data_IF_278928781476
#
_entry.id   IF_278928781476
#
_cell.length_a   1.000
_cell.length_b   1.000
_cell.length_c   1.000
_cell.angle_alpha   90.00
_cell.angle_beta   90.00
_cell.angle_gamma   90.00
#
_symmetry.space_group_name_H-M   'P 1'
#
loop_
_entity.id
_entity.type
_entity.pdbx_description
1 polymer ?
#
# COMPACT_ATOMS: atom_id res chain seq x y z
N UNK A 1 -3.92 38.69 0.97
CA UNK A 1 -3.91 37.82 0.10
C UNK A 1 -4.67 36.34 0.70
N UNK A 2 -5.93 35.90 0.04
CA UNK A 2 -6.90 34.19 0.93
C UNK A 2 -5.76 33.66 0.13
N UNK A 3 -5.25 32.65 0.18
CA UNK A 3 -4.83 31.59 -0.22
C UNK A 3 -5.73 30.46 -0.17
N UNK A 4 -6.00 30.33 -1.81
CA UNK A 4 -7.75 29.68 -2.63
C UNK A 4 -7.21 28.46 -1.69
N UNK A 5 -8.30 27.97 -1.11
CA UNK A 5 -8.38 26.92 -0.44
C UNK A 5 -8.25 25.38 -1.29
N UNK A 6 -7.52 25.00 -0.61
CA UNK A 6 -7.07 23.79 -1.68
C UNK A 6 -8.57 22.63 -2.24
N UNK A 7 -9.03 22.56 -3.41
CA UNK A 7 -9.97 21.92 -3.92
C UNK A 7 -9.71 20.60 -3.62
N UNK A 8 -9.66 19.91 -2.54
CA UNK A 8 -9.15 18.40 -2.87
C UNK A 8 -10.27 17.40 -3.46
N UNK A 9 -11.45 17.78 -3.47
CA UNK A 9 -11.74 17.25 -4.69
C UNK A 9 -11.48 17.13 -6.11
N UNK A 10 -10.95 18.42 -6.85
CA UNK A 10 -10.77 18.16 -7.98
C UNK A 10 -9.35 17.82 -7.47
N UNK A 11 -8.23 18.10 -6.78
CA UNK A 11 -7.04 17.39 -6.66
C UNK A 11 -7.02 16.17 -7.14
N UNK A 12 -7.91 15.19 -5.73
CA UNK A 12 -8.29 13.61 -6.21
C UNK A 12 -9.16 12.94 -7.69
N UNK A 13 -9.63 14.11 -8.39
CA UNK A 13 -10.15 13.94 -9.29
C UNK A 13 -8.92 13.54 -10.35
N UNK A 14 -8.19 14.87 -10.46
CA UNK A 14 -6.87 15.28 -11.00
C UNK A 14 -6.11 13.63 -11.00
N UNK A 15 -5.47 13.30 -9.36
CA UNK A 15 -5.00 12.02 -9.52
C UNK A 15 -5.03 11.00 -10.17
N UNK A 16 -6.42 11.03 -10.14
CA UNK A 16 -7.45 9.14 -10.51
C UNK A 16 -7.01 9.63 -12.06
N UNK A 17 -7.02 10.96 -13.10
CA UNK A 17 -7.38 11.13 -14.39
C UNK A 17 -5.88 11.11 -15.08
N UNK A 18 -5.27 11.89 -14.40
CA UNK A 18 -3.91 12.25 -14.93
C UNK A 18 -2.60 11.55 -14.10
N UNK A 19 -2.97 10.77 -12.74
CA UNK A 19 -1.79 10.10 -12.76
C UNK A 19 -1.81 8.72 -12.71
N UNK A 20 -3.10 7.93 -11.98
CA UNK A 20 -3.12 6.66 -11.64
C UNK A 20 -3.71 6.01 -13.51
N UNK A 21 -4.09 6.78 -14.34
CA UNK A 21 -5.22 5.54 -15.69
C UNK A 21 -3.80 5.86 -16.30
N UNK A 22 -3.16 7.08 -16.48
CA UNK A 22 -2.32 6.97 -17.29
C UNK A 22 -0.86 5.44 -17.18
N UNK A 23 -0.96 5.24 -15.74
CA UNK A 23 -0.06 4.98 -15.19
C UNK A 23 -0.76 3.40 -15.16
N UNK A 24 -1.29 2.74 -16.17
CA UNK A 24 -1.93 1.39 -16.38
C UNK A 24 -2.93 1.14 -15.22
N UNK A 25 -3.14 1.77 -14.04
CA UNK A 25 -4.45 0.74 -13.22
C UNK A 25 -5.48 1.45 -13.84
N UNK A 26 -6.64 0.09 -14.22
CA UNK A 26 -7.04 0.09 -15.02
C UNK A 26 -8.40 -0.86 -14.02
N UNK A 27 -7.94 -1.27 -12.47
CA UNK A 27 -8.97 -1.78 -11.76
C UNK A 27 -10.22 -0.94 -11.30
N UNK A 28 -11.62 -1.09 -11.79
CA UNK A 28 -12.54 -0.17 -11.40
C UNK A 28 -12.85 -0.30 -10.52
N UNK A 29 -12.58 -0.92 -9.00
CA UNK A 29 -12.61 -0.71 -7.73
C UNK A 29 -11.78 -0.43 -7.07
N UNK A 30 -10.65 -0.44 -7.89
CA UNK A 30 -8.96 0.70 -7.14
C UNK A 30 -9.44 1.98 -7.37
N UNK A 31 -9.57 2.31 -8.53
CA UNK A 31 -10.20 3.80 -9.33
C UNK A 31 -11.28 4.10 -8.73
N UNK A 32 -12.60 3.63 -8.01
CA UNK A 32 -13.54 4.20 -7.35
C UNK A 32 -13.36 4.06 -5.84
N UNK A 33 -12.78 3.12 -5.07
CA UNK A 33 -12.02 3.85 -3.78
C UNK A 33 -11.07 4.75 -3.60
N UNK A 34 -10.20 5.16 -4.10
CA UNK A 34 -9.33 6.28 -4.35
C UNK A 34 -9.84 7.42 -4.95
N UNK A 35 -10.80 7.81 -5.66
CA UNK A 35 -12.16 8.87 -5.76
C UNK A 35 -12.64 9.28 -5.18
N UNK A 36 -13.13 7.91 -4.21
CA UNK A 36 -13.92 7.92 -2.71
C UNK A 36 -13.47 8.46 -1.73
N UNK A 37 -12.16 8.13 -1.40
CA UNK A 37 -11.55 8.18 0.10
C UNK A 37 -10.78 9.04 -0.01
N UNK A 38 -11.38 10.21 0.94
CA UNK A 38 -10.35 11.83 1.19
C UNK A 38 -8.87 11.45 1.65
N UNK A 39 -7.82 11.39 0.93
CA UNK A 39 -6.56 11.12 1.19
C UNK A 39 -5.89 12.14 2.15
N UNK A 40 -6.12 13.23 2.07
CA UNK A 40 -5.82 14.34 2.47
C UNK A 40 -6.23 14.18 4.58
N UNK A 41 -7.66 13.74 4.58
CA UNK A 41 -7.73 13.45 5.78
C UNK A 41 -6.57 12.34 6.73
N UNK A 42 -5.73 11.85 6.55
CA UNK A 42 -5.08 10.86 6.87
C UNK A 42 -3.56 11.53 6.92
N UNK A 43 -3.17 12.46 6.33
CA UNK A 43 -2.20 13.37 5.77
C UNK A 43 -1.97 14.29 7.20
N UNK A 44 -0.61 14.35 8.08
CA UNK A 44 -1.13 15.30 9.02
C UNK A 44 -0.51 16.79 8.62
N UNK A 45 -1.15 17.25 9.10
CA UNK A 45 -1.46 19.10 9.41
C UNK A 45 -0.98 19.32 7.54
N UNK A 46 -0.43 20.20 7.45
CA UNK A 46 -0.17 21.23 6.29
C UNK A 46 0.27 20.41 5.08
N UNK A 47 1.01 18.79 5.08
CA UNK A 47 1.18 18.15 3.97
C UNK A 47 -0.04 17.41 3.37
N UNK A 48 -1.01 17.74 3.76
CA UNK A 48 -2.08 17.44 3.37
C UNK A 48 -2.63 18.07 2.00
N UNK A 49 -1.63 19.11 2.02
CA UNK A 49 -1.72 20.47 0.21
C UNK A 49 -0.85 18.87 -0.54
N UNK A 50 -0.20 18.27 -0.16
CA UNK A 50 0.50 17.02 -1.27
C UNK A 50 -0.14 15.95 -1.31
N UNK A 51 -1.33 15.92 -0.67
CA UNK A 51 -1.82 14.12 -0.46
C UNK A 51 -2.03 13.53 -1.54
N UNK A 52 -2.33 14.83 -2.80
CA UNK A 52 -2.28 13.84 -3.99
C UNK A 52 -1.47 14.16 -5.46
N UNK A 53 -0.51 14.32 -4.88
CA UNK A 53 1.17 14.33 -5.38
C UNK A 53 1.38 12.76 -5.21
N UNK A 54 1.94 12.80 -6.46
CA UNK A 54 2.56 10.76 -7.01
C UNK A 54 3.99 11.00 -5.55
N UNK A 55 4.32 11.09 -5.02
CA UNK A 55 5.62 11.06 -3.85
C UNK A 55 4.94 10.47 -2.40
N UNK A 56 5.85 9.88 -1.95
CA UNK A 56 5.81 9.16 -0.26
C UNK A 56 5.70 10.46 0.36
N UNK A 57 5.07 10.36 1.43
CA UNK A 57 4.74 11.63 2.47
C UNK A 57 4.94 11.16 3.91
N UNK A 58 5.90 11.81 4.45
CA UNK A 58 5.76 11.40 5.91
C UNK A 58 5.32 11.46 6.65
N UNK A 59 5.33 10.77 7.62
CA UNK A 59 3.99 10.57 9.05
C UNK A 59 5.52 10.34 10.34
N UNK A 60 6.21 11.04 10.40
CA UNK A 60 7.14 10.91 11.48
C UNK A 60 7.95 10.02 11.16
N UNK A 61 7.87 8.95 12.31
CA UNK A 61 9.17 8.16 13.12
C UNK A 61 8.36 6.90 12.34
N UNK A 62 7.03 6.97 12.09
CA UNK A 62 6.65 5.74 11.61
C UNK A 62 6.66 5.16 10.03
N UNK A 63 7.19 6.11 9.75
CA UNK A 63 7.54 6.34 8.43
C UNK A 63 7.21 7.03 7.36
N UNK A 64 6.32 6.37 6.51
CA UNK A 64 5.76 7.57 4.89
C UNK A 64 4.82 6.42 4.43
N UNK A 65 3.24 7.37 4.11
CA UNK A 65 2.45 6.58 3.20
C UNK A 65 3.07 6.99 1.70
N UNK A 66 2.81 5.46 1.25
CA UNK A 66 3.11 5.24 0.19
C UNK A 66 2.28 6.30 -1.37
N UNK A 67 3.43 7.18 -2.06
CA UNK A 67 2.56 7.58 -3.37
C UNK A 67 1.34 6.58 -4.19
N UNK A 68 0.37 7.53 -4.22
CA UNK A 68 -0.85 6.95 -5.15
C UNK A 68 -0.94 5.83 -5.99
N UNK A 69 0.42 6.11 -6.91
CA UNK A 69 0.40 5.38 -8.20
C UNK A 69 1.14 3.53 -7.74
N UNK A 70 1.84 3.93 -6.86
CA UNK A 70 2.25 2.61 -6.41
C UNK A 70 1.64 1.40 -5.61
N UNK A 71 0.65 2.74 -4.98
CA UNK A 71 -0.39 1.66 -4.02
C UNK A 71 -1.52 1.27 -5.16
N UNK A 72 -2.14 1.87 -6.07
CA UNK A 72 -2.80 1.47 -6.64
C UNK A 72 -2.58 0.42 -7.56
N UNK A 73 -1.14 0.44 -7.91
CA UNK A 73 -0.57 -0.51 -8.82
C UNK A 73 -0.73 -2.11 -7.86
N UNK A 74 -0.12 -1.38 -6.79
CA UNK A 74 -0.21 -2.65 -6.11
C UNK A 74 -1.57 -3.57 -5.88
N UNK A 75 -2.81 -2.38 -5.85
CA UNK A 75 -4.16 -2.99 -5.62
C UNK A 75 -4.26 -3.62 -6.41
N UNK A 76 -4.46 -3.00 -7.94
CA UNK A 76 -4.31 -3.67 -9.00
C UNK A 76 -3.57 -5.06 -9.72
N UNK A 77 -2.52 -5.37 -9.05
CA UNK A 77 -1.68 -6.32 -9.32
C UNK A 77 -2.07 -7.36 -8.71
N UNK A 78 -2.56 -7.39 -6.88
CA UNK A 78 -3.23 -7.89 -5.77
C UNK A 78 -4.74 -8.57 -6.20
N UNK A 79 -4.80 -8.09 -7.05
CA UNK A 79 -6.53 -7.87 -7.60
C UNK A 79 -7.27 -8.26 -6.17
N UNK A 80 -7.80 -7.68 -4.85
CA UNK A 80 -8.26 -8.45 -3.60
C UNK A 80 -9.70 -8.17 -3.93
N UNK A 81 -10.78 -9.14 -3.74
CA UNK A 81 -12.01 -9.40 -3.76
C UNK A 81 -12.69 -8.77 -2.63
N UNK A 82 -13.80 -8.43 -2.90
CA UNK A 82 -14.96 -8.15 -1.89
C UNK A 82 -15.18 -9.45 -0.63
N UNK A 83 -15.51 -9.57 0.24
CA UNK A 83 -15.27 -10.35 1.36
C UNK A 83 -14.02 -11.22 1.73
N UNK A 84 -13.06 -10.29 0.94
CA UNK A 84 -11.50 -11.29 1.61
C UNK A 84 -11.48 -10.78 2.92
N UNK A 85 -11.11 -11.28 3.74
CA UNK A 85 -10.10 -10.81 5.22
C UNK A 85 -8.62 -10.34 4.91
N UNK A 86 -8.84 -9.39 5.26
CA UNK A 86 -7.86 -8.08 4.99
C UNK A 86 -7.09 -7.68 6.46
N UNK A 87 -5.33 -7.61 6.00
CA UNK A 87 -4.84 -6.78 7.65
C UNK A 87 -4.39 -5.78 6.35
N UNK A 88 -3.57 -4.49 7.10
CA UNK A 88 -3.14 -3.59 6.72
C UNK A 88 -2.07 -3.53 8.12
N UNK A 89 -0.92 -3.38 7.33
CA UNK A 89 0.78 -3.09 7.78
C UNK A 89 1.31 -1.85 7.60
N UNK A 90 1.59 -1.05 8.25
CA UNK A 90 2.44 0.30 7.64
C UNK A 90 2.62 1.62 8.37
N UNK A 91 3.16 2.25 8.00
CA UNK A 91 2.76 3.71 8.34
C UNK A 91 1.63 4.84 8.67
N UNK A 92 0.74 4.70 7.72
CA UNK A 92 -0.49 4.97 7.62
C UNK A 92 -1.63 3.66 7.18
N UNK A 93 -1.43 2.85 8.03
CA UNK A 93 -2.44 1.66 7.52
C UNK A 93 -4.29 2.24 7.54
N UNK A 94 -4.73 2.92 7.92
CA UNK A 94 -6.07 3.46 7.91
C UNK A 94 -6.52 4.17 6.56
N UNK A 95 -5.49 4.88 5.92
CA UNK A 95 -6.19 5.18 4.59
C UNK A 95 -6.10 3.87 3.81
N UNK A 96 -5.21 3.17 3.88
CA UNK A 96 -4.82 1.71 3.53
C UNK A 96 -6.24 0.74 3.14
N UNK A 97 -6.94 0.79 4.97
CA UNK A 97 -8.03 0.23 5.53
C UNK A 97 -9.35 0.99 4.76
N UNK A 98 -9.40 1.85 4.80
CA UNK A 98 -10.41 2.53 4.13
C UNK A 98 -10.79 2.50 2.77
N UNK A 99 -9.49 2.47 2.04
CA UNK A 99 -9.48 2.16 0.70
C UNK A 99 -10.19 0.66 0.63
N UNK A 100 -9.07 -0.64 1.26
CA UNK A 100 -10.05 -1.83 1.03
C UNK A 100 -11.59 -1.77 1.55
N UNK A 101 -11.94 -1.37 2.73
CA UNK A 101 -12.98 -1.43 3.12
C UNK A 101 -14.19 -0.84 1.72
N UNK A 102 -14.03 0.19 0.85
CA UNK A 102 -14.69 0.95 -0.43
C UNK A 102 -14.56 -0.36 -1.64
N UNK A 103 -13.16 -1.01 -1.32
CA UNK A 103 -13.39 -1.89 -2.06
C UNK A 103 -14.33 -3.59 -1.73
N UNK A 104 -14.76 -3.77 -0.55
CA UNK A 104 -15.76 -4.71 0.31
C UNK A 104 -14.79 -5.77 0.94
N UNK A 105 -13.81 -5.04 0.95
CA UNK A 105 -12.59 -6.34 1.96
C UNK A 105 -13.23 -5.96 3.37
N UNK A 106 -13.44 -7.29 4.37
CA UNK A 106 -13.33 -7.41 6.00
C UNK A 106 -11.79 -6.88 6.25
N UNK A 107 -11.39 -5.62 6.90
CA UNK A 107 -10.23 -5.62 7.92
C UNK A 107 -10.18 -5.30 8.86
N UNK A 108 -9.22 -6.66 9.42
CA UNK A 108 -8.59 -6.24 10.52
C UNK A 108 -8.05 -5.63 11.34
N UNK A 109 -8.38 -5.42 12.49
CA UNK A 109 -7.65 -4.41 13.03
C UNK A 109 -6.39 -5.33 14.00
N UNK A 110 -6.71 -6.43 14.31
CA UNK A 110 -6.19 -7.39 15.28
C UNK A 110 -5.49 -8.41 13.61
N UNK A 111 -4.31 -8.95 14.40
CA UNK A 111 -2.99 -9.53 13.38
C UNK A 111 -3.36 -11.45 13.35
N UNK A 112 -4.33 -11.76 14.03
CA UNK A 112 -5.07 -12.73 14.38
C UNK A 112 -5.68 -13.38 13.09
N UNK A 113 -4.58 -14.24 12.36
CA UNK A 113 -5.54 -14.72 10.79
C UNK A 113 -6.62 -15.73 11.10
N UNK A 114 -6.85 -16.54 9.79
CA UNK A 114 -6.17 -16.38 8.43
C UNK A 114 -6.64 -15.15 8.01
N UNK A 115 -6.00 -14.85 7.15
CA UNK A 115 -6.19 -13.33 6.17
C UNK A 115 -6.43 -14.52 4.57
N UNK A 116 -7.05 -13.44 3.80
CA UNK A 116 -7.12 -14.07 2.42
C UNK A 116 -5.60 -12.74 1.89
N UNK A 117 -6.25 -11.51 2.48
CA UNK A 117 -5.31 -10.43 1.84
C UNK A 117 -4.20 -9.42 2.77
N UNK A 118 -2.68 -9.73 2.79
CA UNK A 118 -2.30 -8.33 3.50
C UNK A 118 -1.56 -7.11 2.89
N UNK A 119 -1.46 -6.08 2.93
CA UNK A 119 -0.88 -5.53 2.61
C UNK A 119 -0.43 -4.63 3.23
N UNK A 120 1.34 -4.44 2.96
CA UNK A 120 2.42 -3.92 3.91
C UNK A 120 2.24 -2.61 2.94
N UNK A 121 2.53 -1.17 3.73
CA UNK A 121 2.43 0.04 3.16
C UNK A 121 4.06 0.51 3.35
N UNK A 122 4.68 0.31 2.34
CA UNK A 122 5.98 0.57 2.53
C UNK A 122 7.15 -0.53 1.96
N UNK A 123 8.16 0.22 1.90
CA UNK A 123 9.48 -1.09 1.16
C UNK A 123 10.04 -1.85 2.70
N UNK A 124 9.71 -2.95 2.29
CA UNK A 124 10.49 -4.03 3.31
C UNK A 124 11.65 -4.96 2.49
N UNK A 125 12.80 -5.37 3.49
CA UNK A 125 13.82 -6.32 2.94
C UNK A 125 13.23 -7.41 3.52
N UNK A 126 12.89 -8.17 4.26
CA UNK A 126 12.13 -9.48 5.19
C UNK A 126 10.65 -9.13 5.26
N UNK A 127 10.12 -9.95 4.54
CA UNK A 127 8.66 -10.60 4.93
C UNK A 127 8.70 -11.17 6.77
N UNK A 128 7.99 -10.91 7.43
CA UNK A 128 8.28 -11.48 8.80
C UNK A 128 7.23 -12.59 8.72
N UNK A 129 7.93 -13.61 9.10
CA UNK A 129 7.57 -15.20 9.30
C UNK A 129 5.94 -15.13 10.07
N UNK A 130 5.57 -14.37 10.99
CA UNK A 130 4.17 -14.22 11.54
C UNK A 130 2.97 -13.73 10.46
N UNK A 131 3.47 -12.72 9.37
CA UNK A 131 2.32 -12.57 8.34
C UNK A 131 2.35 -13.76 7.49
N UNK A 132 3.48 -14.17 7.17
CA UNK A 132 3.42 -15.43 5.99
C UNK A 132 2.65 -16.72 7.16
N UNK A 133 2.64 -16.91 8.18
CA UNK A 133 1.75 -17.69 8.89
C UNK A 133 0.20 -17.16 8.76
N UNK A 134 0.09 -15.96 9.38
CA UNK A 134 -0.93 -15.07 9.37
C UNK A 134 -2.10 -15.24 7.68
N UNK A 135 -1.27 -15.28 7.09
CA UNK A 135 -1.50 -15.22 5.66
C UNK A 135 -2.02 -17.04 5.24
N UNK A 136 -3.64 -17.02 4.96
CA UNK A 136 -4.06 -17.99 4.32
C UNK A 136 -3.91 -18.57 2.95
N UNK A 137 -3.86 -20.16 2.85
CA UNK A 137 -3.08 -21.13 1.79
C UNK A 137 -4.13 -20.15 0.97
N UNK A 138 -3.40 -20.04 -0.84
CA UNK A 138 -4.30 -19.32 -1.14
C UNK A 138 -3.87 -17.53 -1.36
N UNK A 139 -4.16 -17.37 -0.30
CA UNK A 139 -4.34 -15.97 0.61
C UNK A 139 -2.91 -15.28 -0.22
N UNK A 140 -2.80 -13.56 -0.75
CA UNK A 140 -2.16 -12.87 -1.61
C UNK A 140 -1.32 -11.85 -0.39
N UNK A 141 -0.09 -11.28 -0.58
CA UNK A 141 0.30 -10.58 -0.03
C UNK A 141 1.13 -9.11 -0.58
N UNK A 142 1.01 -8.11 -0.68
CA UNK A 142 1.45 -6.98 -1.49
C UNK A 142 1.64 -6.20 -0.89
N UNK A 143 3.53 -5.59 -1.30
CA UNK A 143 4.34 -4.76 -1.14
C UNK A 143 5.58 -4.51 -1.73
N UNK A 144 6.24 -3.43 -1.35
CA UNK A 144 7.45 -3.13 -2.17
C UNK A 144 8.68 -4.02 -1.41
N UNK A 145 9.30 -4.72 -2.26
CA UNK A 145 10.51 -5.60 -1.68
C UNK A 145 11.65 -4.69 -2.22
N UNK A 146 12.93 -5.04 -1.28
CA UNK A 146 13.92 -4.08 -1.22
C UNK A 146 15.11 -5.33 -1.51
N UNK A 147 15.32 -5.38 -2.83
CA UNK A 147 16.33 -6.08 -3.67
C UNK A 147 17.08 -5.24 -4.32
N UNK A 148 19.15 -5.36 -3.74
CA UNK A 148 19.91 -5.20 -4.34
C UNK A 148 19.73 -3.30 -4.34
N UNK A 149 19.31 -2.96 -3.24
CA UNK A 149 19.37 -1.50 -3.51
C UNK A 149 18.26 -1.17 -3.87
N UNK A 150 17.49 -1.56 -4.38
CA UNK A 150 16.12 -1.22 -5.27
C UNK A 150 14.86 -1.60 -4.93
N UNK A 151 13.83 -0.82 -5.02
CA UNK A 151 12.19 -0.86 -4.47
C UNK A 151 11.85 -1.63 -6.03
N UNK A 152 11.10 -2.43 -5.49
CA UNK A 152 10.38 -3.39 -6.61
C UNK A 152 8.68 -3.68 -6.06
N UNK A 153 7.91 -3.31 -6.67
CA UNK A 153 6.33 -3.67 -6.44
C UNK A 153 6.21 -5.22 -6.32
N UNK A 154 5.67 -5.96 -5.19
CA UNK A 154 5.64 -7.16 -5.56
C UNK A 154 4.14 -7.49 -5.03
N UNK A 155 3.72 -8.98 -5.66
CA UNK A 155 2.51 -9.59 -5.32
C UNK A 155 2.97 -11.08 -4.89
N UNK A 156 2.96 -11.71 -3.72
CA UNK A 156 3.35 -12.67 -3.07
C UNK A 156 1.66 -13.37 -3.13
N UNK A 157 1.59 -14.78 -2.67
CA UNK A 157 1.00 -15.56 -3.20
C UNK A 157 1.41 -16.87 -2.44
N UNK A 158 0.57 -17.46 -1.34
CA UNK A 158 0.92 -18.67 -0.87
C UNK A 158 0.46 -19.98 -1.11
N UNK A 159 1.41 -20.57 -1.21
CA UNK A 159 1.27 -22.00 -1.53
C UNK A 159 1.80 -23.35 -1.17
N UNK A 160 1.11 -24.14 -0.68
CA UNK A 160 1.86 -25.20 -0.19
C UNK A 160 2.18 -24.53 1.08
N UNK A 161 2.00 -23.50 1.86
CA UNK A 161 3.13 -23.10 2.87
C UNK A 161 4.05 -21.85 2.61
N UNK A 162 4.56 -21.68 1.69
CA UNK A 162 5.53 -20.96 0.65
C UNK A 162 4.85 -19.31 0.05
N UNK A 163 5.22 -18.37 0.29
CA UNK A 163 5.29 -17.33 -0.78
C UNK A 163 5.84 -17.34 -1.79
N UNK A 164 5.22 -17.17 -3.17
CA UNK A 164 5.90 -17.07 -4.26
C UNK A 164 5.57 -15.59 -4.37
N UNK A 165 6.27 -15.01 -5.06
CA UNK A 165 6.46 -13.67 -5.33
C UNK A 165 6.56 -13.45 -6.85
N UNK A 166 5.51 -12.21 -7.44
CA UNK A 166 5.63 -11.93 -8.47
C UNK A 166 6.00 -10.60 -8.87
N UNK A 167 7.32 -10.08 -8.99
CA UNK A 167 7.88 -8.62 -8.95
C UNK A 167 7.37 -7.85 -10.55
N UNK A 168 6.43 -7.08 -10.57
CA UNK A 168 6.10 -6.50 -11.54
C UNK A 168 6.90 -5.10 -11.72
N UNK A 169 7.59 -4.28 -11.39
CA UNK A 169 7.71 -2.81 -11.40
C UNK A 169 8.58 -2.37 -10.37
N UNK A 170 9.38 -1.34 -10.90
CA UNK A 170 10.70 -0.77 -10.01
C UNK A 170 9.91 0.36 -9.70
N UNK A 171 9.48 0.98 -8.17
CA UNK A 171 8.96 1.81 -7.55
C UNK A 171 10.22 2.57 -6.78
N UNK A 172 10.06 4.23 -6.25
CA UNK A 172 10.50 4.42 -5.00
C UNK A 172 9.93 4.60 -4.33
N UNK A 173 9.78 3.80 -3.19
CA UNK A 173 9.17 3.74 -2.05
C UNK A 173 10.10 3.43 -0.55
N UNK A 174 9.67 4.68 0.18
CA UNK A 174 10.20 4.42 1.22
C UNK A 174 10.07 3.53 2.02
N UNK A 175 11.83 2.87 3.10
CA UNK A 175 11.67 1.77 3.95
C UNK A 175 10.89 1.90 4.93
N UNK A 176 9.59 0.75 5.25
CA UNK A 176 9.41 0.82 6.43
C UNK A 176 10.00 0.29 7.72
N UNK A 177 10.04 1.18 8.58
CA UNK A 177 11.08 1.08 9.98
C UNK A 177 10.93 -0.42 10.58
N UNK A 178 11.56 -1.02 10.56
CA UNK A 178 11.60 -2.34 11.71
C UNK A 178 11.08 -3.56 10.94
N UNK A 179 11.74 -3.76 9.55
CA UNK A 179 11.85 -4.61 8.11
C UNK A 179 12.99 -4.75 7.79
N UNK A 180 13.59 -3.89 7.73
CA UNK A 180 14.85 -4.51 7.86
C UNK A 180 15.76 -5.90 7.55
N UNK A 181 17.01 -6.27 6.78
CA UNK A 181 17.54 -7.13 7.20
C UNK A 181 18.37 -7.16 8.01
N UNK A 182 18.34 -7.72 8.93
CA UNK A 182 19.43 -7.81 10.29
C UNK A 182 21.04 -7.48 9.41
N UNK A 183 21.78 -6.94 10.04
CA UNK A 183 23.32 -6.86 9.13
C UNK A 183 24.12 -7.96 9.28
N UNK A 184 24.49 -8.78 8.07
CA UNK A 184 24.97 -10.08 8.47
C UNK A 184 26.56 -9.65 8.23
N UNK A 185 27.45 -9.72 9.78
CA UNK A 185 28.65 -9.46 10.18
C UNK A 185 29.28 -10.97 8.93
N UNK A 186 29.95 -10.35 7.68
CA UNK A 186 31.05 -11.16 7.07
C UNK A 186 32.56 -10.77 7.81
N UNK A 187 33.01 -11.95 8.14
CA UNK A 187 34.50 -11.67 8.81
C UNK A 187 35.21 -12.39 8.31
#
# INVERSE_FOLDING_TARGET
>A
MTNPATDFAQARRAMVDSQLRPQGVTDVAVLRAMAAVPREAFVPGRAASFAYSDRSISIGEKGAMMPPTPLARLLTAAAPMPGDRALVVGAAPAYVAELLRHIGLMVSEDAAGPFDFILIEGAIAIVPDALIAALAEGGRIATALIEGGTTRLAVGRKVAGVVSWNRFADAEIIPLPGYDRAPVFTF
#
